data_IF_917337103082
#
_entry.id   IF_917337103082
#
_cell.length_a   1.000
_cell.length_b   1.000
_cell.length_c   1.000
_cell.angle_alpha   90.00
_cell.angle_beta   90.00
_cell.angle_gamma   90.00
#
_symmetry.space_group_name_H-M   'P 1'
#
loop_
_entity.id
_entity.type
_entity.pdbx_description
1 polymer ?
#
# COMPACT_ATOMS: atom_id res chain seq x y z
N UNK A 1 11.00 -1.68 3.42
CA UNK A 1 9.98 -2.96 3.29
C UNK A 1 8.41 -1.78 2.99
N UNK A 2 8.39 -2.15 1.70
CA UNK A 2 6.96 -1.47 0.81
C UNK A 2 6.94 -2.18 0.17
N UNK A 3 5.11 -2.38 -0.29
CA UNK A 3 4.66 -2.97 -0.93
C UNK A 3 3.80 -1.99 -1.93
N UNK A 4 3.70 -2.90 -3.21
CA UNK A 4 2.57 -1.68 -3.98
C UNK A 4 1.29 -1.92 -3.91
N UNK A 5 0.35 -1.01 -4.08
CA UNK A 5 -1.08 -0.93 -3.72
C UNK A 5 -1.22 -1.65 -4.81
N UNK A 6 -2.60 -1.87 -4.77
CA UNK A 6 -3.77 -2.55 -5.51
C UNK A 6 -3.72 -1.69 -6.53
N UNK A 7 -4.46 -1.48 -8.08
CA UNK A 7 -4.83 -0.32 -8.81
C UNK A 7 -6.37 0.18 -8.16
N UNK A 8 -7.19 -0.33 -7.70
CA UNK A 8 -8.94 0.83 -6.62
C UNK A 8 -7.34 1.26 -5.91
N UNK A 9 -6.69 0.91 -4.93
CA UNK A 9 -6.47 1.76 -3.90
C UNK A 9 -5.05 3.03 -4.61
N UNK A 10 -4.55 2.44 -5.48
CA UNK A 10 -3.60 3.54 -6.23
C UNK A 10 -4.50 4.58 -7.01
N UNK A 11 -5.75 4.41 -7.27
CA UNK A 11 -6.83 4.91 -8.20
C UNK A 11 -7.05 6.37 -7.22
N UNK A 12 -7.54 5.13 -6.05
CA UNK A 12 -8.23 6.26 -4.70
C UNK A 12 -7.62 7.40 -4.15
N UNK A 13 -5.52 7.00 -3.81
CA UNK A 13 -4.85 7.76 -3.28
C UNK A 13 -4.14 8.34 -3.81
N UNK A 14 -3.46 7.73 -5.21
CA UNK A 14 -2.63 8.63 -6.16
C UNK A 14 -1.14 8.10 -5.56
N UNK A 15 -0.99 6.93 -5.04
CA UNK A 15 -0.30 6.80 -4.39
C UNK A 15 0.30 5.17 -4.69
N UNK A 16 1.67 4.44 -5.45
CA UNK A 16 2.24 3.60 -5.92
C UNK A 16 2.26 2.65 -5.35
N UNK A 17 2.76 2.92 -4.04
CA UNK A 17 3.43 1.74 -2.79
C UNK A 17 3.57 2.38 -1.43
N UNK A 18 3.54 1.83 -0.58
CA UNK A 18 3.45 2.22 0.74
C UNK A 18 4.01 1.03 1.71
N UNK A 19 4.21 1.78 3.07
CA UNK A 19 5.16 0.70 3.62
C UNK A 19 3.99 0.01 4.49
N UNK A 20 4.57 -1.15 4.82
CA UNK A 20 3.70 -2.40 5.38
C UNK A 20 3.69 -2.04 6.65
N UNK A 21 2.35 -2.35 7.35
CA UNK A 21 1.97 -2.97 8.31
C UNK A 21 1.09 -3.74 9.42
N UNK A 22 1.29 -3.79 10.61
CA UNK A 22 0.64 -5.26 10.78
C UNK A 22 -1.02 -4.84 10.53
N UNK A 23 -2.16 -5.77 10.53
CA UNK A 23 -3.21 -5.63 10.07
C UNK A 23 -3.35 -5.26 8.69
N UNK A 24 -2.51 -4.78 7.83
CA UNK A 24 -2.83 -4.23 6.84
C UNK A 24 -3.08 -6.27 5.83
N UNK A 25 -4.64 -5.71 4.95
CA UNK A 25 -4.62 -7.19 3.92
C UNK A 25 -4.02 -7.26 2.55
N UNK A 26 -3.09 -8.56 2.23
CA UNK A 26 -1.86 -8.49 1.03
C UNK A 26 -2.55 -9.62 0.48
N UNK A 27 -2.22 -9.50 -0.80
CA UNK A 27 -1.96 -10.68 -1.84
C UNK A 27 -0.81 -10.84 -2.29
N UNK A 28 -0.30 -12.15 -2.12
CA UNK A 28 1.13 -12.77 -2.79
C UNK A 28 0.54 -12.89 -4.46
N UNK A 29 2.07 -11.90 -5.31
CA UNK A 29 2.21 -11.92 -6.40
C UNK A 29 2.93 -12.34 -7.37
N UNK A 30 4.04 -13.31 -6.31
CA UNK A 30 5.19 -13.97 -7.12
C UNK A 30 5.55 -14.78 -5.85
N UNK A 31 6.28 -15.63 -6.45
CA UNK A 31 7.07 -17.11 -6.02
C UNK A 31 5.62 -18.33 -5.64
N UNK A 32 5.95 -19.21 -4.77
CA UNK A 32 4.99 -20.94 -4.55
C UNK A 32 3.92 -20.42 -4.17
N UNK A 33 3.76 -19.30 -3.23
CA UNK A 33 2.14 -18.84 -2.56
C UNK A 33 1.85 -17.56 -3.38
N UNK A 34 1.81 -17.67 -4.55
CA UNK A 34 1.15 -16.96 -5.51
C UNK A 34 -0.51 -17.17 -5.62
N UNK A 35 -1.18 -16.24 -5.60
CA UNK A 35 -2.52 -16.71 -5.91
C UNK A 35 -3.99 -17.34 -4.92
N UNK A 36 -2.58 -17.35 -3.60
CA UNK A 36 -3.70 -17.65 -2.53
C UNK A 36 -4.69 -16.41 -2.10
N UNK A 37 -5.41 -16.72 -1.35
CA UNK A 37 -6.53 -15.62 -0.93
C UNK A 37 -5.66 -14.68 0.14
N UNK A 38 -6.45 -13.23 0.10
CA UNK A 38 -5.90 -12.07 0.75
C UNK A 38 -5.46 -12.62 2.14
N UNK A 39 -4.64 -12.38 2.53
CA UNK A 39 -3.97 -12.50 3.63
C UNK A 39 -4.03 -11.44 5.13
N UNK A 40 -4.27 -11.60 5.87
CA UNK A 40 -4.05 -10.35 7.16
C UNK A 40 -2.24 -10.49 7.48
N UNK A 41 -1.96 -9.43 7.38
CA UNK A 41 -0.05 -9.23 8.00
C UNK A 41 -0.69 -8.92 9.11
N UNK A 42 0.67 -10.47 9.70
CA UNK A 42 0.22 -10.84 10.96
C UNK A 42 1.53 -9.78 12.03
N UNK A 43 2.73 -9.68 11.31
CA UNK A 43 3.69 -9.52 11.99
C UNK A 43 4.99 -8.87 10.63
N UNK A 44 5.35 -7.55 11.06
CA UNK A 44 6.44 -7.22 10.37
C UNK A 44 8.10 -7.47 10.81
N UNK A 45 8.92 -8.54 9.99
CA UNK A 45 10.00 -8.65 11.25
C UNK A 45 11.20 -8.00 10.00
N UNK A 46 11.25 -6.86 10.68
CA UNK A 46 12.07 -5.79 10.36
C UNK A 46 13.64 -6.25 9.86
N UNK A 47 14.53 -7.02 10.84
CA UNK A 47 15.53 -7.49 11.14
C UNK A 47 15.75 -8.42 10.24
N UNK A 48 14.74 -9.42 9.49
CA UNK A 48 15.08 -10.20 8.57
C UNK A 48 14.31 -9.31 7.43
N UNK A 49 13.85 -8.46 7.13
CA UNK A 49 13.20 -7.92 6.15
C UNK A 49 12.19 -8.51 5.08
N UNK A 50 11.72 -9.96 6.39
CA UNK A 50 10.32 -10.54 5.87
C UNK A 50 8.73 -9.86 6.14
N UNK A 51 7.80 -10.41 5.94
CA UNK A 51 6.29 -10.34 6.45
C UNK A 51 6.10 -11.92 6.94
N UNK A 52 5.37 -11.94 7.95
CA UNK A 52 4.40 -13.02 8.14
C UNK A 52 2.60 -12.85 7.68
N UNK A 53 2.36 -13.45 6.86
CA UNK A 53 0.92 -13.60 6.75
C UNK A 53 -0.12 -14.64 6.99
N UNK A 54 -0.85 -14.44 7.78
CA UNK A 54 -2.11 -15.17 8.48
C UNK A 54 -1.92 -16.91 7.99
N UNK A 55 -2.16 -16.85 6.97
CA UNK A 55 -2.45 -17.90 5.61
C UNK A 55 -1.40 -18.42 5.04
N UNK A 56 -0.35 -17.31 5.25
CA UNK A 56 0.66 -18.71 4.75
C UNK A 56 2.17 -19.33 5.48
N UNK A 57 1.71 -20.01 5.67
CA UNK A 57 2.27 -20.99 6.57
C UNK A 57 2.76 -22.61 6.13
N UNK A 58 3.74 -23.29 6.62
CA UNK A 58 4.20 -24.33 6.44
C UNK A 58 4.43 -25.05 7.46
N UNK A 59 4.23 -26.65 7.03
CA UNK A 59 4.35 -27.82 8.58
C UNK A 59 5.64 -28.20 8.57
N UNK A 60 5.88 -28.06 9.75
CA UNK A 60 7.12 -28.86 10.06
C UNK A 60 7.31 -30.14 10.22
N UNK A 61 8.19 -30.71 10.73
CA UNK A 61 8.06 -32.20 11.01
C UNK A 61 7.79 -32.90 12.37
N UNK A 62 7.39 -31.90 13.09
CA UNK A 62 6.83 -32.24 14.06
C UNK A 62 5.13 -31.74 14.88
N UNK A 63 4.87 -31.39 13.15
CA UNK A 63 3.71 -31.01 12.70
C UNK A 63 2.86 -29.47 13.28
N UNK A 64 3.43 -29.16 13.73
CA UNK A 64 3.64 -27.73 13.85
C UNK A 64 3.81 -26.78 12.96
N UNK A 65 2.55 -25.81 12.79
CA UNK A 65 2.68 -24.74 10.95
C UNK A 65 3.61 -23.83 12.23
N UNK A 66 4.12 -22.99 11.28
CA UNK A 66 5.28 -21.72 10.89
C UNK A 66 4.81 -20.84 9.62
N UNK A 67 4.71 -19.75 10.13
CA UNK A 67 4.68 -18.74 9.06
C UNK A 67 5.80 -18.47 8.31
N UNK A 68 5.47 -18.96 6.82
CA UNK A 68 6.75 -18.62 6.16
C UNK A 68 6.83 -17.19 5.87
N UNK A 69 8.30 -16.62 5.83
CA UNK A 69 8.79 -15.42 5.15
C UNK A 69 8.61 -14.69 4.23
N UNK A 70 7.65 -13.93 3.65
CA UNK A 70 7.73 -13.22 2.34
C UNK A 70 8.16 -11.91 2.47
N UNK A 71 8.47 -11.93 1.24
CA UNK A 71 9.18 -10.33 1.07
C UNK A 71 8.19 -9.28 0.94
N UNK A 72 8.35 -7.87 1.24
CA UNK A 72 6.76 -7.14 0.95
C UNK A 72 6.71 -6.83 -0.66
N UNK A 73 8.32 -6.75 -1.60
CA UNK A 73 8.07 -6.63 -2.54
C UNK A 73 7.10 -7.50 -3.59
N UNK A 74 7.20 -8.66 -3.31
CA UNK A 74 6.02 -10.17 -4.02
C UNK A 74 4.48 -9.93 -3.63
N UNK A 75 4.53 -8.95 -3.04
CA UNK A 75 3.03 -8.79 -2.10
C UNK A 75 2.29 -7.52 -2.50
N UNK A 76 1.08 -7.53 -2.86
CA UNK A 76 0.27 -5.96 -3.05
C UNK A 76 -0.70 -5.89 -2.22
N UNK A 77 -0.53 -4.76 -1.83
CA UNK A 77 -1.66 -4.20 -0.51
C UNK A 77 -2.82 -3.99 -1.18
N UNK A 78 -4.08 -4.95 -0.63
CA UNK A 78 -5.49 -4.53 -0.94
C UNK A 78 -6.25 -4.21 0.31
N UNK A 79 -5.98 -3.89 1.30
CA UNK A 79 -6.55 -3.19 2.21
C UNK A 79 -5.39 -2.40 3.28
N UNK A 80 -5.74 -1.31 3.40
CA UNK A 80 -5.14 -0.21 4.53
C UNK A 80 -5.66 -0.29 5.40
N UNK A 81 -4.38 -1.28 6.95
CA UNK A 81 -5.38 -0.12 8.03
C UNK A 81 -4.69 1.21 8.08
N UNK A 82 -6.11 1.97 8.15
CA UNK A 82 -5.85 3.56 8.67
C UNK A 82 -5.79 3.54 9.56
N UNK A 83 -4.75 4.87 10.03
CA UNK A 83 -4.41 5.39 11.44
C UNK A 83 -3.95 6.92 10.71
N UNK A 84 -4.19 7.73 12.02
CA UNK A 84 -3.94 8.76 11.67
C UNK A 84 -2.52 9.55 11.03
N UNK A 85 -2.09 9.04 11.39
CA UNK A 85 -0.72 9.72 10.71
C UNK A 85 -0.35 8.35 9.05
N UNK A 86 -1.14 7.64 8.77
CA UNK A 86 -1.44 7.01 7.36
C UNK A 86 -1.99 7.83 6.41
N UNK A 87 -2.87 8.18 6.95
CA UNK A 87 -3.83 9.59 6.00
C UNK A 87 -2.84 9.90 5.81
N UNK A 88 -2.14 11.16 7.13
CA UNK A 88 -1.59 12.09 6.62
C UNK A 88 -0.52 12.10 5.60
N UNK A 89 0.43 10.67 5.49
CA UNK A 89 1.40 10.19 4.50
C UNK A 89 1.12 9.87 3.14
N UNK A 90 0.05 9.50 3.27
CA UNK A 90 -1.18 9.19 1.80
C UNK A 90 -1.34 10.60 1.09
N UNK A 91 -2.19 11.60 1.95
CA UNK A 91 -2.02 12.69 1.31
C UNK A 91 -1.06 13.30 0.91
N UNK A 92 0.09 13.24 2.27
CA UNK A 92 1.39 14.25 1.56
C UNK A 92 1.67 13.51 0.19
N UNK A 93 1.68 12.11 0.12
CA UNK A 93 2.08 11.87 -1.19
C UNK A 93 1.82 11.57 -2.34
N UNK A 94 0.30 11.97 -2.50
CA UNK A 94 -0.66 11.94 -3.20
C UNK A 94 -0.60 13.13 -3.59
N UNK A 95 -0.39 14.53 -3.01
CA UNK A 95 -0.21 15.48 -2.93
C UNK A 95 1.00 15.83 -4.15
N UNK A 96 2.41 15.49 -3.72
CA UNK A 96 3.40 15.33 -4.17
C UNK A 96 3.57 14.73 -5.61
N UNK A 97 2.74 13.92 -6.04
CA UNK A 97 2.12 12.97 -7.31
C UNK A 97 1.70 13.69 -8.25
N UNK A 98 0.61 14.17 -7.64
CA UNK A 98 0.35 15.07 -8.53
C UNK A 98 0.58 16.91 -9.12
N UNK A 99 1.78 16.86 -7.99
CA UNK A 99 2.60 18.52 -8.72
C UNK A 99 3.71 17.67 -9.54
N UNK A 100 4.21 16.94 -9.43
CA UNK A 100 5.21 16.16 -10.28
C UNK A 100 4.73 15.55 -11.65
N UNK A 101 3.53 15.33 -11.35
CA UNK A 101 2.66 15.09 -13.18
C UNK A 101 2.64 16.34 -13.79
N UNK A 102 2.36 17.64 -12.80
CA UNK A 102 2.05 19.10 -13.45
C UNK A 102 0.99 19.02 -13.81
N UNK A 103 0.10 18.50 -13.22
CA UNK A 103 -1.34 18.07 -12.97
C UNK A 103 -1.97 19.79 -12.63
N UNK A 104 -1.29 20.10 -11.58
CA UNK A 104 -1.28 21.32 -10.50
C UNK A 104 -1.45 22.61 -11.69
N UNK A 105 -0.12 22.13 -12.63
CA UNK A 105 0.20 23.53 -13.30
C UNK A 105 -1.02 24.08 -14.19
N UNK A 106 -2.00 24.13 -14.36
CA UNK A 106 -3.02 23.54 -15.64
C UNK A 106 -4.40 24.25 -14.83
N UNK A 107 -5.28 24.11 -13.32
CA UNK A 107 -6.40 24.09 -13.10
C UNK A 107 -6.50 24.95 -12.29
N UNK A 108 -6.26 26.71 -12.92
CA UNK A 108 -7.19 27.61 -11.76
C UNK A 108 -8.47 27.01 -11.15
N UNK A 109 -8.90 27.04 -9.69
CA UNK A 109 -10.11 27.09 -9.28
C UNK A 109 -10.67 28.39 -10.46
N UNK A 110 -12.12 27.82 -10.85
CA UNK A 110 -13.28 28.73 -11.19
C UNK A 110 -13.36 30.11 -11.15
N UNK A 111 -12.78 30.21 -9.55
CA UNK A 111 -13.32 31.52 -8.44
C UNK A 111 -12.15 32.30 -8.93
N UNK A 112 -11.08 31.95 -9.47
CA UNK A 112 -9.99 32.93 -9.67
C UNK A 112 -10.28 33.33 -11.22
N UNK A 113 -10.71 33.12 -11.63
CA UNK A 113 -11.28 33.65 -13.54
C UNK A 113 -12.18 34.63 -13.43
N UNK A 114 -13.13 34.02 -12.31
CA UNK A 114 -14.52 35.48 -12.56
C UNK A 114 -13.83 36.68 -11.96
N UNK A 115 -12.62 36.65 -10.59
CA UNK A 115 -12.48 37.98 -10.41
C UNK A 115 -11.38 38.87 -11.34
N UNK A 116 -11.00 38.47 -12.32
CA UNK A 116 -10.60 38.67 -13.27
C UNK A 116 -10.84 39.18 -14.34
N UNK A 117 -12.34 38.75 -14.67
CA UNK A 117 -12.84 39.27 -15.91
C UNK A 117 -13.78 40.49 -15.46
N UNK A 118 -13.90 40.86 -14.00
CA UNK A 118 -14.39 42.22 -13.55
C UNK A 118 -14.32 43.29 -12.71
N UNK A 119 -12.68 43.44 -13.28
CA UNK A 119 -11.73 44.13 -13.06
C UNK A 119 -11.24 45.66 -13.98
#
# INVERSE_FOLDING_TARGET
>A
MSAPLSKELRQKYNVRSMPIRKDDEVQVVRGHYKGQQVGKVVQVYRKKFVIYIERIQREKANTANVYVGIDPSKTVIVKLKMDKDRKKIIDRRGKGRLAALGKDKGKYPEDTTAAMESS
#
